data_IF_648533223610
#
_entry.id   IF_648533223610
#
_cell.length_a   1.000
_cell.length_b   1.000
_cell.length_c   1.000
_cell.angle_alpha   90.00
_cell.angle_beta   90.00
_cell.angle_gamma   90.00
#
_symmetry.space_group_name_H-M   'P 1'
#
loop_
_entity.id
_entity.type
_entity.pdbx_description
1 polymer ?
#
# COMPACT_ATOMS: atom_id res chain seq x y z
N UNK A 1 -35.25 -8.89 21.13
CA UNK A 1 -34.75 -8.99 19.25
C UNK A 1 -33.20 -9.57 19.42
N UNK A 2 -33.19 -10.74 19.15
CA UNK A 2 -31.65 -11.33 19.12
C UNK A 2 -30.61 -10.91 17.65
N UNK A 3 -29.46 -10.96 17.85
CA UNK A 3 -28.94 -10.61 16.61
C UNK A 3 -29.14 -11.90 15.59
N UNK A 4 -29.48 -11.46 14.52
CA UNK A 4 -28.70 -12.09 13.06
C UNK A 4 -27.51 -12.91 13.08
N UNK A 5 -26.90 -14.06 13.10
CA UNK A 5 -25.87 -14.50 12.98
C UNK A 5 -25.45 -15.14 11.90
N UNK A 6 -25.60 -14.60 10.40
CA UNK A 6 -25.54 -14.81 9.37
C UNK A 6 -24.27 -15.27 9.19
N UNK A 7 -23.69 -16.83 9.71
CA UNK A 7 -22.59 -16.97 9.01
C UNK A 7 -22.83 -18.01 8.02
N UNK A 8 -22.08 -17.69 7.18
CA UNK A 8 -22.52 -18.19 5.27
C UNK A 8 -21.94 -19.94 5.59
N UNK A 9 -23.13 -20.66 6.09
CA UNK A 9 -23.21 -22.41 6.06
C UNK A 9 -22.35 -22.09 4.55
N UNK A 10 -21.16 -22.80 4.56
CA UNK A 10 -20.00 -23.36 2.91
C UNK A 10 -21.22 -24.45 2.83
N UNK A 11 -22.01 -24.18 1.61
CA UNK A 11 -22.18 -25.64 1.16
C UNK A 11 -21.17 -26.17 0.21
N UNK A 12 -20.61 -27.69 1.36
CA UNK A 12 -19.73 -28.45 1.21
C UNK A 12 -19.48 -29.12 -0.16
N UNK A 13 -20.99 -29.21 -0.93
CA UNK A 13 -21.49 -30.04 -1.76
C UNK A 13 -21.19 -29.26 -3.40
N UNK A 14 -21.07 -27.96 -3.55
CA UNK A 14 -20.93 -27.42 -5.04
C UNK A 14 -19.99 -27.97 -5.86
N UNK A 15 -20.18 -29.32 -7.16
CA UNK A 15 -19.78 -29.36 -7.80
C UNK A 15 -18.51 -29.01 -8.64
N UNK A 16 -18.34 -27.08 -8.26
CA UNK A 16 -17.43 -26.50 -8.55
C UNK A 16 -16.26 -26.29 -7.13
N UNK A 17 -16.75 -27.01 -6.07
CA UNK A 17 -15.41 -26.64 -5.17
C UNK A 17 -14.48 -27.75 -4.99
N UNK A 18 -14.02 -28.62 -6.20
CA UNK A 18 -12.79 -29.36 -6.74
C UNK A 18 -11.78 -28.77 -7.60
N UNK A 19 -12.29 -27.45 -8.41
CA UNK A 19 -11.62 -26.68 -9.02
C UNK A 19 -10.83 -25.17 -8.40
N UNK A 20 -11.97 -24.95 -7.10
CA UNK A 20 -11.08 -23.82 -6.35
C UNK A 20 -9.73 -23.92 -6.03
N UNK A 21 -9.33 -23.56 -6.49
CA UNK A 21 -7.14 -23.65 -6.40
C UNK A 21 -7.35 -22.49 -5.65
N UNK A 22 -6.41 -22.30 -4.22
CA UNK A 22 -6.10 -21.44 -3.44
C UNK A 22 -5.04 -20.53 -4.34
N UNK A 23 -5.02 -19.46 -5.02
CA UNK A 23 -4.32 -18.21 -5.51
C UNK A 23 -3.83 -17.42 -4.18
N UNK A 24 -2.38 -17.01 -4.01
CA UNK A 24 -2.38 -16.45 -3.05
C UNK A 24 -1.02 -15.37 -3.72
N UNK A 25 -1.18 -13.91 -3.42
CA UNK A 25 -0.21 -12.90 -3.74
C UNK A 25 1.00 -12.75 -2.74
N UNK A 26 2.00 -12.57 -3.45
CA UNK A 26 3.19 -12.69 -2.33
C UNK A 26 3.82 -11.07 -2.23
N UNK A 27 2.65 -10.71 -1.04
CA UNK A 27 3.24 -9.65 0.04
C UNK A 27 3.47 -9.86 1.12
N UNK A 28 4.78 -10.08 1.45
CA UNK A 28 5.85 -10.42 2.36
C UNK A 28 5.84 -9.01 3.34
N UNK A 29 5.17 -8.36 2.90
CA UNK A 29 5.32 -7.16 4.26
C UNK A 29 4.82 -7.06 5.00
N UNK A 30 3.18 -7.80 5.24
CA UNK A 30 2.57 -8.47 5.94
C UNK A 30 3.13 -9.12 7.14
N UNK A 31 3.41 -9.87 7.36
CA UNK A 31 4.49 -10.95 7.88
C UNK A 31 5.99 -10.86 8.57
N UNK A 32 6.37 -9.54 8.37
CA UNK A 32 7.48 -8.50 9.21
C UNK A 32 7.06 -8.49 10.68
N UNK A 33 7.70 -8.70 11.05
CA UNK A 33 7.73 -8.54 13.11
C UNK A 33 7.35 -6.95 13.41
N UNK A 34 7.70 -5.74 12.25
CA UNK A 34 7.15 -4.72 12.97
C UNK A 34 5.55 -4.47 12.27
N UNK A 35 5.07 -5.42 11.48
CA UNK A 35 3.59 -5.13 10.69
C UNK A 35 2.51 -5.41 11.77
N UNK A 36 2.66 -6.12 12.57
CA UNK A 36 1.39 -6.73 13.47
C UNK A 36 1.27 -5.73 14.41
N UNK A 37 2.02 -5.06 15.17
CA UNK A 37 1.92 -3.64 16.00
C UNK A 37 0.83 -3.59 15.94
N UNK A 38 0.58 -2.41 14.52
CA UNK A 38 -0.76 -1.93 14.24
C UNK A 38 -2.01 -2.38 14.77
N UNK A 39 -1.99 -3.59 14.31
CA UNK A 39 -3.07 -4.34 14.21
C UNK A 39 -3.47 -4.95 15.01
N UNK A 40 -2.84 -5.27 16.09
CA UNK A 40 -3.01 -5.76 17.43
C UNK A 40 -3.48 -4.35 18.29
N UNK A 41 -3.26 -3.31 18.00
CA UNK A 41 -3.47 -2.23 18.69
C UNK A 41 -4.85 -1.80 18.89
N UNK A 42 -5.24 -2.15 17.27
CA UNK A 42 -6.73 -1.88 17.10
C UNK A 42 -7.04 -3.04 17.56
N UNK A 43 -7.23 -4.10 16.85
CA UNK A 43 -8.05 -5.31 17.99
C UNK A 43 -7.78 -5.42 19.08
N UNK A 44 -6.99 -4.95 19.92
CA UNK A 44 -7.15 -4.93 21.14
C UNK A 44 -7.95 -3.44 22.28
N UNK A 45 -8.01 -2.81 21.03
CA UNK A 45 -8.99 -1.45 21.46
C UNK A 45 -7.38 -0.08 22.25
N UNK A 46 -6.81 -0.39 21.85
CA UNK A 46 -5.96 0.14 22.82
C UNK A 46 -5.73 1.59 22.25
N UNK A 47 -6.35 1.99 21.00
CA UNK A 47 -6.46 3.94 20.58
C UNK A 47 -7.47 3.94 20.23
N UNK A 48 -8.69 2.89 20.74
CA UNK A 48 -10.19 3.60 20.52
C UNK A 48 -10.43 3.20 18.86
N UNK A 49 -11.19 4.19 18.12
CA UNK A 49 -11.88 3.66 16.99
C UNK A 49 -10.59 4.78 15.79
N UNK A 50 -10.71 4.01 15.29
CA UNK A 50 -9.44 4.52 14.05
C UNK A 50 -10.02 5.77 13.40
N UNK A 51 -9.76 6.95 12.95
CA UNK A 51 -10.20 8.02 12.72
C UNK A 51 -9.51 7.96 10.92
N UNK A 52 -8.04 7.83 11.13
CA UNK A 52 -7.19 7.89 10.08
C UNK A 52 -5.94 6.99 10.20
N UNK A 53 -5.56 6.71 9.18
CA UNK A 53 -4.87 6.08 8.68
C UNK A 53 -3.91 6.40 7.61
N UNK A 54 -2.20 6.65 7.81
CA UNK A 54 -1.13 6.96 6.89
C UNK A 54 -0.49 6.12 6.70
N UNK A 55 -0.08 5.82 5.53
CA UNK A 55 1.17 4.69 4.68
C UNK A 55 1.98 5.62 3.91
N UNK A 56 3.17 5.14 4.51
CA UNK A 56 4.03 5.91 3.10
C UNK A 56 5.28 4.68 2.51
N UNK A 57 5.73 4.55 1.74
CA UNK A 57 6.78 3.76 1.10
C UNK A 57 7.43 4.56 -0.42
N UNK A 58 9.05 4.49 0.09
CA UNK A 58 9.50 5.02 -0.65
C UNK A 58 10.64 4.35 -0.95
N UNK A 59 11.30 4.54 -2.13
CA UNK A 59 12.22 3.64 -2.39
C UNK A 59 13.38 4.67 -3.52
N UNK A 60 14.29 4.32 -3.35
CA UNK A 60 15.58 5.12 -4.45
C UNK A 60 15.00 4.47 -5.69
N UNK A 61 15.30 5.70 -6.64
CA UNK A 61 15.30 5.58 -7.48
C UNK A 61 16.84 5.21 -7.91
N UNK A 62 16.82 3.87 -8.47
CA UNK A 62 18.36 3.50 -9.06
C UNK A 62 18.56 3.17 -10.75
N UNK A 63 19.38 4.18 -11.20
CA UNK A 63 19.83 3.83 -12.69
C UNK A 63 18.50 3.91 -13.41
N UNK A 64 18.60 3.51 -14.74
CA UNK A 64 17.46 3.57 -15.64
C UNK A 64 16.69 2.81 -15.78
N UNK A 65 15.50 2.23 -15.61
CA UNK A 65 14.40 1.53 -16.40
C UNK A 65 14.95 0.81 -17.38
N UNK A 66 15.13 -0.66 -18.23
CA UNK A 66 15.21 -1.08 -19.07
C UNK A 66 14.52 -1.78 -19.31
N UNK A 67 13.98 -2.34 -20.27
CA UNK A 67 13.07 -3.30 -20.59
C UNK A 67 11.57 -3.39 -19.97
N UNK A 68 11.11 -3.93 -19.73
CA UNK A 68 9.37 -4.50 -19.64
C UNK A 68 9.10 -3.59 -18.58
N UNK A 69 9.33 -3.32 -16.99
CA UNK A 69 9.91 -1.94 -16.85
C UNK A 69 9.91 -0.58 -16.66
N UNK A 70 10.60 -0.48 -17.80
CA UNK A 70 10.29 0.76 -18.59
C UNK A 70 9.38 1.32 -19.20
N UNK A 71 7.88 0.52 -19.46
CA UNK A 71 7.18 0.72 -19.91
C UNK A 71 5.91 0.60 -19.23
N UNK A 72 4.72 1.09 -19.58
CA UNK A 72 3.57 1.29 -18.95
C UNK A 72 2.81 -0.02 -18.86
N UNK A 73 2.70 -0.90 -20.13
CA UNK A 73 2.38 -2.25 -20.30
C UNK A 73 2.78 -3.33 -19.59
N UNK A 74 4.54 -3.38 -19.36
CA UNK A 74 5.23 -3.59 -18.94
C UNK A 74 5.33 -3.87 -17.26
N UNK A 75 4.97 -2.46 -16.65
CA UNK A 75 5.02 -2.19 -15.58
C UNK A 75 4.04 -2.20 -14.67
N UNK A 76 2.73 -1.64 -15.68
CA UNK A 76 1.47 -1.65 -14.80
C UNK A 76 1.55 -0.37 -13.83
N UNK A 77 2.39 0.45 -13.85
CA UNK A 77 2.73 1.67 -13.25
C UNK A 77 2.90 1.45 -11.26
N UNK A 78 3.28 2.47 -10.63
CA UNK A 78 3.92 2.37 -9.52
C UNK A 78 2.77 2.24 -8.71
N UNK A 79 1.74 2.38 -8.37
CA UNK A 79 0.82 2.29 -7.67
C UNK A 79 0.53 0.71 -7.96
N UNK A 80 0.16 -0.01 -9.07
CA UNK A 80 0.16 -1.22 -8.96
C UNK A 80 1.17 -2.12 -8.20
N UNK A 81 2.38 -1.67 -9.02
CA UNK A 81 4.15 -2.15 -8.26
C UNK A 81 4.07 -2.04 -6.40
N UNK A 82 4.41 -0.48 -6.24
CA UNK A 82 4.84 -0.47 -5.23
C UNK A 82 3.40 -0.09 -4.03
N UNK A 83 2.32 0.81 -4.51
CA UNK A 83 1.57 1.60 -3.65
C UNK A 83 0.41 0.24 -3.34
N UNK A 84 0.51 -0.92 -3.72
CA UNK A 84 -0.12 -2.10 -3.48
C UNK A 84 0.30 -2.58 -1.73
N UNK A 85 1.27 -2.35 -1.56
CA UNK A 85 2.09 -2.80 -0.26
C UNK A 85 1.53 -1.83 0.68
N UNK A 86 0.67 -0.59 0.32
CA UNK A 86 0.47 0.60 1.36
C UNK A 86 -0.89 -0.58 1.40
N UNK A 87 -1.97 -0.12 0.70
CA UNK A 87 -3.47 -0.93 0.33
C UNK A 87 -3.48 -2.25 1.44
N UNK A 88 -2.51 -3.28 1.02
CA UNK A 88 -2.71 -4.23 1.90
C UNK A 88 -1.86 -4.33 3.06
N UNK A 89 -1.61 -3.25 3.86
CA UNK A 89 -0.71 -2.74 5.01
C UNK A 89 -2.08 -2.24 5.71
N UNK A 90 -3.07 -1.04 5.13
CA UNK A 90 -4.23 -0.78 5.46
C UNK A 90 -5.49 -1.82 5.55
N UNK A 91 -5.33 -2.32 4.38
CA UNK A 91 -5.78 -3.68 4.63
C UNK A 91 -5.92 -4.67 6.02
N UNK A 92 -4.42 -4.78 5.88
CA UNK A 92 -4.41 -5.48 6.73
C UNK A 92 -4.36 -5.02 8.56
N UNK A 93 -4.19 -3.94 9.13
CA UNK A 93 -4.37 -3.41 10.08
C UNK A 93 -6.17 -2.80 10.14
N UNK A 94 -6.51 -2.74 9.36
CA UNK A 94 -8.09 -2.41 9.44
C UNK A 94 -8.82 -3.32 8.45
N UNK A 95 -9.26 -4.40 8.59
CA UNK A 95 -9.89 -5.32 7.08
C UNK A 95 -11.18 -5.11 7.02
N UNK A 96 -11.53 -3.67 6.78
CA UNK A 96 -13.07 -3.20 6.33
C UNK A 96 -12.44 -2.69 5.09
N UNK A 97 -14.06 -2.91 3.99
CA UNK A 97 -13.68 -2.39 2.88
C UNK A 97 -13.67 -0.91 2.43
N UNK A 98 -12.90 -0.68 1.39
CA UNK A 98 -12.58 0.60 0.48
C UNK A 98 -13.73 0.65 -0.31
N UNK A 99 -14.67 1.95 0.19
CA UNK A 99 -15.55 2.53 -0.46
C UNK A 99 -15.53 3.60 -1.64
N UNK A 100 -14.35 3.93 -1.79
CA UNK A 100 -13.92 5.38 -2.66
C UNK A 100 -12.67 5.70 -2.81
N UNK A 101 -11.72 5.90 -3.76
CA UNK A 101 -10.42 6.74 -3.70
C UNK A 101 -10.16 7.69 -4.86
N UNK A 102 -9.63 8.16 -4.62
CA UNK A 102 -8.86 9.34 -5.78
C UNK A 102 -7.52 9.46 -5.17
N UNK A 103 -6.70 9.66 -6.68
CA UNK A 103 -4.94 9.06 -7.20
C UNK A 103 -4.67 9.99 -7.58
N UNK A 104 -3.46 10.57 -7.77
CA UNK A 104 -2.36 10.71 -8.93
C UNK A 104 -1.38 10.35 -8.59
N UNK A 105 -0.47 10.66 -9.73
CA UNK A 105 0.58 10.17 -9.91
C UNK A 105 1.14 10.75 -11.08
N UNK A 106 3.03 11.01 -10.99
CA UNK A 106 3.61 11.22 -12.06
C UNK A 106 5.34 10.87 -12.19
N UNK A 107 5.70 11.41 -13.11
CA UNK A 107 7.23 11.23 -13.04
C UNK A 107 8.32 13.02 -13.33
N UNK A 108 8.31 13.28 -12.37
CA UNK A 108 8.95 14.70 -12.38
C UNK A 108 10.22 14.54 -12.16
N UNK A 109 11.35 13.87 -12.07
CA UNK A 109 12.74 13.79 -11.51
C UNK A 109 13.05 12.81 -12.63
N UNK A 110 12.72 12.11 -13.10
CA UNK A 110 13.27 10.91 -13.85
C UNK A 110 13.15 10.84 -15.83
N UNK A 111 12.69 12.21 -16.06
CA UNK A 111 12.54 12.37 -17.78
C UNK A 111 13.16 11.16 -18.82
N UNK A 112 13.94 10.57 -18.24
CA UNK A 112 14.67 9.68 -19.20
C UNK A 112 13.74 7.76 -19.09
N UNK A 113 12.92 8.29 -17.94
CA UNK A 113 12.02 6.76 -18.18
C UNK A 113 10.59 7.49 -17.72
N UNK A 114 9.94 7.94 -18.69
CA UNK A 114 8.87 8.72 -18.80
C UNK A 114 7.18 8.23 -18.24
N UNK A 115 7.63 6.67 -18.70
CA UNK A 115 6.73 6.03 -18.50
C UNK A 115 6.32 5.47 -17.18
N UNK A 116 7.49 5.63 -16.03
CA UNK A 116 8.19 5.54 -14.44
C UNK A 116 7.56 5.95 -13.92
N UNK A 117 6.32 6.19 -13.13
CA UNK A 117 6.19 7.38 -12.17
C UNK A 117 7.45 7.40 -10.53
N UNK A 118 7.61 8.43 -10.79
CA UNK A 118 8.53 8.74 -8.94
C UNK A 118 7.77 9.36 -8.10
N UNK A 119 6.42 9.41 -8.60
CA UNK A 119 5.31 10.24 -6.85
C UNK A 119 4.29 9.64 -7.94
N UNK A 120 3.64 9.40 -6.66
CA UNK A 120 2.15 8.93 -6.50
C UNK A 120 1.40 9.23 -4.70
N UNK A 121 0.07 9.35 -4.90
CA UNK A 121 -0.30 9.83 -4.14
C UNK A 121 -2.13 9.21 -4.10
N UNK A 122 -2.67 8.69 -2.73
CA UNK A 122 -3.76 8.22 -2.68
C UNK A 122 -4.68 8.92 -1.84
N UNK A 123 -5.66 9.26 -1.89
CA UNK A 123 -6.84 8.89 -1.03
C UNK A 123 -7.64 8.24 -0.45
N UNK A 124 -7.87 7.73 0.37
CA UNK A 124 -8.88 6.64 0.77
C UNK A 124 -10.16 6.97 1.93
N UNK A 125 -11.11 6.42 1.31
CA UNK A 125 -12.34 6.12 2.23
C UNK A 125 -13.18 4.79 2.44
N UNK A 126 -13.16 4.43 4.33
CA UNK A 126 -12.86 2.99 4.25
C UNK A 126 -14.48 3.14 4.75
N UNK A 127 -15.13 1.86 4.87
CA UNK A 127 -16.99 1.55 4.96
C UNK A 127 -17.23 2.28 6.40
N UNK A 128 -15.81 2.03 8.05
CA UNK A 128 -16.18 3.00 9.12
C UNK A 128 -15.68 4.16 8.84
N UNK A 129 -16.29 4.79 7.57
CA UNK A 129 -15.95 6.05 7.36
C UNK A 129 -14.44 6.76 7.99
N UNK A 130 -13.60 5.78 8.39
CA UNK A 130 -11.77 6.01 8.28
C UNK A 130 -11.30 6.76 7.02
N UNK A 131 -10.62 8.08 7.10
CA UNK A 131 -9.86 8.25 6.21
C UNK A 131 -8.58 7.44 5.78
N UNK A 132 -7.99 7.55 4.60
CA UNK A 132 -7.07 7.10 4.41
C UNK A 132 -5.97 7.64 3.62
N UNK A 133 -4.60 7.73 3.87
CA UNK A 133 -3.80 8.32 2.90
C UNK A 133 -2.36 7.65 2.65
N UNK A 134 -1.89 7.61 1.39
CA UNK A 134 -1.19 7.03 1.17
C UNK A 134 0.00 7.59 -0.20
N UNK A 135 1.30 8.00 0.47
CA UNK A 135 2.24 8.47 -0.74
C UNK A 135 3.14 7.56 -0.82
N UNK A 136 3.34 7.54 -2.25
CA UNK A 136 4.61 6.94 -2.87
C UNK A 136 5.29 7.89 -3.43
N UNK A 137 6.63 7.84 -3.39
CA UNK A 137 8.31 8.94 -3.38
C UNK A 137 8.90 7.93 -3.87
N UNK A 138 9.54 8.16 -5.11
CA UNK A 138 11.56 7.17 -5.42
C UNK A 138 12.05 8.90 -5.75
N UNK A 139 13.38 8.81 -4.91
CA UNK A 139 13.67 9.87 -4.84
C UNK A 139 15.58 8.91 -5.54
N UNK A 140 16.05 9.86 -6.26
CA UNK A 140 17.19 9.59 -7.08
C UNK A 140 18.07 10.04 -5.36
N UNK A 141 18.72 9.07 -5.07
CA UNK A 141 19.82 9.40 -3.76
C UNK A 141 20.36 10.64 -3.40
N UNK A 142 19.68 11.15 -2.44
CA UNK A 142 20.61 12.93 -2.38
C UNK A 142 22.03 12.49 -2.68
N UNK A 143 22.49 13.97 -3.02
CA UNK A 143 23.89 14.27 -3.26
C UNK A 143 24.21 15.16 -1.68
N UNK A 144 25.04 14.46 -1.00
CA UNK A 144 25.31 14.45 0.50
C UNK A 144 25.27 16.56 0.57
N UNK A 145 23.77 16.70 1.13
CA UNK A 145 23.70 18.55 1.29
C UNK A 145 24.86 18.86 2.32
N UNK A 146 25.87 20.08 1.86
CA UNK A 146 26.89 20.96 1.73
C UNK A 146 26.38 20.64 3.70
N UNK A 147 27.38 19.95 4.17
CA UNK A 147 27.21 20.54 5.90
C UNK A 147 27.43 21.76 6.39
N UNK A 148 26.55 22.20 6.61
CA UNK A 148 26.43 23.74 7.29
C UNK A 148 27.72 23.59 7.91
N UNK A 149 28.52 24.87 7.60
CA UNK A 149 29.61 24.77 8.83
C UNK A 149 29.33 25.01 10.06
N UNK A 150 30.06 24.10 10.75
CA UNK A 150 30.32 23.98 12.14
C UNK A 150 30.30 25.94 12.24
N UNK A 151 29.42 25.93 13.44
CA UNK A 151 29.52 27.59 14.30
C UNK A 151 31.16 27.91 14.79
N UNK A 152 31.88 26.69 14.77
CA UNK A 152 33.26 26.70 15.63
C UNK A 152 34.33 27.07 14.46
N UNK A 153 34.18 26.85 13.48
CA UNK A 153 35.43 27.32 12.28
C UNK A 153 35.01 28.72 12.10
#
# INVERSE_FOLDING_TARGET
>A
MGPCSRRPTRCRTSPWSRWLRALKARICRRWRPGTATPRRAVESGRIGEVKLLNARKSYKFSGSRSGWIATRAGYGGTLPWIGIHALDFIDSVLPVPFTSLSAMHGNLAHPEDPECEDVCTINLRLESGTLGFRTTRRSSGASPQPEAPDPRT
#
